data_IF_263604882631
#
_entry.id   IF_263604882631
#
_cell.length_a   1.000
_cell.length_b   1.000
_cell.length_c   1.000
_cell.angle_alpha   90.00
_cell.angle_beta   90.00
_cell.angle_gamma   90.00
#
_symmetry.space_group_name_H-M   'P 1'
#
loop_
_entity.id
_entity.type
_entity.pdbx_description
1 polymer ?
#
# COMPACT_ATOMS: atom_id res chain seq x y z
N UNK A 1 48.54 3.15 17.40
CA UNK A 1 49.64 2.42 16.71
C UNK A 1 49.85 2.38 15.49
N UNK A 2 50.11 2.90 14.71
CA UNK A 2 50.72 3.42 13.50
C UNK A 2 50.70 1.74 12.57
N UNK A 3 51.62 1.01 12.69
CA UNK A 3 52.23 0.20 12.75
C UNK A 3 51.78 -1.13 11.87
N UNK A 4 50.29 -1.20 12.29
CA UNK A 4 48.91 -2.30 11.96
C UNK A 4 48.01 -2.12 10.85
N UNK A 5 48.52 -0.49 9.81
CA UNK A 5 47.44 -0.29 9.03
C UNK A 5 47.65 -0.77 7.47
N UNK A 6 46.77 -1.55 7.29
CA UNK A 6 46.93 -2.47 5.73
C UNK A 6 46.35 -1.67 4.91
N UNK A 7 45.45 -0.40 4.98
CA UNK A 7 44.91 0.15 4.29
C UNK A 7 44.64 2.07 4.42
N UNK A 8 44.86 3.01 3.79
CA UNK A 8 45.42 4.29 4.30
C UNK A 8 44.07 4.80 4.65
N UNK A 9 43.95 6.15 5.23
CA UNK A 9 42.74 6.71 5.48
C UNK A 9 41.67 6.75 4.80
N UNK A 10 42.47 7.45 3.47
CA UNK A 10 41.80 7.98 2.37
C UNK A 10 40.85 6.64 1.23
N UNK A 11 41.72 5.75 1.54
CA UNK A 11 40.91 4.56 0.74
C UNK A 11 40.33 4.22 1.54
N UNK A 12 40.30 3.81 2.76
CA UNK A 12 39.12 3.89 3.67
C UNK A 12 37.81 4.85 3.74
N UNK A 13 38.24 6.05 3.78
CA UNK A 13 36.91 7.44 3.43
C UNK A 13 36.05 7.10 2.22
N UNK A 14 36.94 6.54 1.22
CA UNK A 14 36.52 6.35 -0.27
C UNK A 14 35.67 4.95 -0.31
N UNK A 15 35.81 4.05 0.17
CA UNK A 15 35.03 2.83 0.64
C UNK A 15 33.91 3.03 1.04
N UNK A 16 34.27 3.85 2.19
CA UNK A 16 33.15 3.79 3.15
C UNK A 16 32.07 4.63 2.65
N UNK A 17 32.68 6.09 1.94
CA UNK A 17 31.72 6.77 0.89
C UNK A 17 30.78 5.95 -0.33
N UNK A 18 31.59 5.01 -1.21
CA UNK A 18 30.61 3.88 -1.59
C UNK A 18 29.57 3.15 -1.39
N UNK A 19 30.11 2.31 -0.15
CA UNK A 19 29.05 1.69 0.35
C UNK A 19 27.54 2.57 0.97
N UNK A 20 28.26 3.50 1.60
CA UNK A 20 27.07 4.28 2.06
C UNK A 20 26.21 5.08 0.52
N UNK A 21 26.83 4.96 -0.56
CA UNK A 21 26.13 5.74 -2.18
C UNK A 21 25.18 4.66 -2.29
N UNK A 22 25.88 3.10 -1.83
CA UNK A 22 25.14 1.81 -2.55
C UNK A 22 23.93 1.81 -1.44
N UNK A 23 23.85 2.28 -0.39
CA UNK A 23 22.85 1.91 0.41
C UNK A 23 21.73 2.97 -0.07
N UNK A 24 21.76 4.29 -0.62
CA UNK A 24 20.88 4.76 -1.00
C UNK A 24 20.29 4.20 -2.13
N UNK A 25 18.77 4.01 -1.51
CA UNK A 25 17.86 3.46 -3.14
C UNK A 25 17.93 4.38 -4.21
N UNK A 26 18.75 3.73 -5.55
CA UNK A 26 18.82 4.19 -6.93
C UNK A 26 17.40 3.99 -7.38
N UNK A 27 17.13 4.89 -7.66
CA UNK A 27 15.86 5.12 -8.74
C UNK A 27 15.49 5.06 -10.00
N UNK A 28 16.95 4.71 -10.72
CA UNK A 28 17.48 4.03 -12.26
C UNK A 28 18.11 2.88 -11.91
N UNK A 29 17.67 1.59 -11.56
CA UNK A 29 17.90 0.38 -11.90
C UNK A 29 17.26 -0.50 -12.49
N UNK A 30 17.40 -1.02 -14.13
CA UNK A 30 16.87 -2.29 -14.51
C UNK A 30 15.99 -3.13 -13.74
N UNK A 31 14.69 -2.80 -13.91
CA UNK A 31 13.69 -3.81 -13.16
C UNK A 31 14.68 -5.38 -12.66
N UNK A 32 14.64 -5.57 -13.74
CA UNK A 32 15.23 -7.20 -13.64
C UNK A 32 16.62 -7.54 -12.58
N UNK A 33 16.88 -6.16 -12.10
CA UNK A 33 18.90 -6.51 -11.51
C UNK A 33 18.11 -5.46 -9.57
N UNK A 34 17.31 -5.28 -9.56
CA UNK A 34 16.51 -4.71 -8.44
C UNK A 34 16.53 -6.25 -7.80
N UNK A 35 17.39 -6.57 -7.06
CA UNK A 35 17.04 -7.40 -5.69
C UNK A 35 16.00 -7.75 -5.31
N UNK A 36 14.83 -7.86 -5.81
CA UNK A 36 13.76 -7.78 -4.99
C UNK A 36 13.68 -8.05 -3.71
N UNK A 37 13.33 -7.43 -2.33
CA UNK A 37 13.52 -7.65 -1.19
C UNK A 37 12.44 -9.36 -1.01
N UNK A 38 13.08 -10.76 -1.02
CA UNK A 38 12.76 -11.71 -0.91
C UNK A 38 11.58 -11.37 0.37
N UNK A 39 12.22 -11.06 1.68
CA UNK A 39 11.77 -10.90 2.78
C UNK A 39 10.99 -9.67 3.58
N UNK A 40 10.29 -9.57 4.06
CA UNK A 40 8.92 -8.83 4.57
C UNK A 40 9.96 -7.25 5.21
N UNK A 41 10.97 -7.91 5.86
CA UNK A 41 11.52 -6.98 6.98
C UNK A 41 13.08 -6.94 6.47
N UNK A 42 13.43 -7.12 5.01
CA UNK A 42 14.73 -6.82 5.10
C UNK A 42 15.39 -5.76 4.70
N UNK A 43 16.03 -5.17 6.06
CA UNK A 43 17.06 -4.19 5.71
C UNK A 43 16.16 -2.91 6.71
N UNK A 44 15.18 -3.17 7.34
CA UNK A 44 14.46 -2.61 8.05
C UNK A 44 14.46 -2.82 10.07
N UNK A 45 15.40 -4.18 10.03
CA UNK A 45 15.67 -4.99 11.30
C UNK A 45 17.30 -5.05 11.78
N UNK A 46 17.30 -4.25 13.21
CA UNK A 46 18.62 -3.82 13.04
C UNK A 46 18.99 -4.66 14.08
N UNK A 47 20.44 -4.96 14.56
CA UNK A 47 21.26 -5.58 15.67
C UNK A 47 21.07 -4.28 16.85
N UNK A 48 20.55 -4.38 17.78
CA UNK A 48 20.47 -3.38 18.88
C UNK A 48 22.42 -3.22 19.64
N UNK A 49 22.61 -4.56 19.36
CA UNK A 49 24.22 -4.85 19.84
C UNK A 49 25.28 -4.18 19.25
N UNK A 50 25.19 -3.87 17.51
CA UNK A 50 26.41 -3.54 16.80
C UNK A 50 26.04 -2.80 15.73
N UNK A 51 24.45 -2.49 15.49
CA UNK A 51 24.04 -1.67 14.77
C UNK A 51 23.82 -2.18 13.26
N UNK A 52 24.50 -3.50 13.20
CA UNK A 52 24.43 -4.26 11.84
C UNK A 52 22.83 -4.69 11.61
N UNK A 53 22.66 -4.74 10.12
CA UNK A 53 21.09 -5.40 9.69
C UNK A 53 21.04 -7.29 10.16
N UNK A 54 19.72 -7.36 10.62
CA UNK A 54 19.62 -8.89 10.32
C UNK A 54 19.81 -9.09 9.46
N UNK A 55 20.06 -10.40 8.48
CA UNK A 55 20.19 -10.88 7.37
C UNK A 55 19.48 -12.81 7.51
N UNK A 56 18.41 -12.93 6.40
CA UNK A 56 18.21 -14.15 6.31
C UNK A 56 19.20 -15.11 6.92
N UNK A 57 18.92 -16.56 7.28
CA UNK A 57 19.85 -17.59 7.50
C UNK A 57 18.74 -18.62 7.74
N UNK A 58 19.53 -19.59 6.88
CA UNK A 58 18.81 -20.68 6.32
C UNK A 58 17.46 -20.46 5.59
N UNK A 59 16.46 -21.38 5.70
CA UNK A 59 15.01 -21.46 5.17
C UNK A 59 13.97 -20.02 5.89
N UNK A 60 14.02 -19.88 6.85
CA UNK A 60 13.27 -18.99 7.77
C UNK A 60 13.45 -18.46 9.59
N UNK A 61 15.17 -18.09 9.48
CA UNK A 61 15.45 -17.14 10.70
C UNK A 61 16.31 -16.01 10.13
N UNK A 62 15.87 -14.88 10.76
CA UNK A 62 16.71 -13.69 11.01
C UNK A 62 17.55 -13.57 12.37
N UNK A 63 19.00 -13.82 11.18
CA UNK A 63 20.39 -13.23 12.28
C UNK A 63 20.82 -12.02 12.38
N UNK A 64 21.61 -11.54 13.27
CA UNK A 64 22.62 -10.40 13.32
C UNK A 64 23.51 -10.97 11.92
N UNK A 65 23.73 -9.96 11.15
CA UNK A 65 24.71 -9.98 9.66
C UNK A 65 26.17 -9.98 10.80
N UNK A 66 26.44 -8.93 11.51
CA UNK A 66 27.46 -8.86 12.44
C UNK A 66 27.89 -10.00 12.93
N UNK A 67 27.14 -10.77 13.57
CA UNK A 67 27.82 -12.54 14.11
C UNK A 67 27.75 -13.09 13.25
N UNK A 68 26.68 -13.35 11.87
CA UNK A 68 27.00 -14.70 11.79
C UNK A 68 28.08 -14.35 9.98
N UNK A 69 28.75 -13.63 9.97
CA UNK A 69 29.07 -12.69 8.35
C UNK A 69 30.26 -12.10 8.93
N UNK A 70 30.34 -11.51 9.81
CA UNK A 70 32.43 -10.94 10.52
C UNK A 70 32.24 -11.37 11.33
N UNK A 71 31.91 -12.10 12.56
CA UNK A 71 32.09 -12.29 13.92
C UNK A 71 32.63 -11.09 15.03
N UNK A 72 31.86 -9.81 14.29
CA UNK A 72 32.24 -8.66 15.17
C UNK A 72 31.25 -8.77 16.01
N UNK A 73 29.88 -9.47 16.67
CA UNK A 73 29.19 -9.28 17.39
C UNK A 73 28.55 -10.50 18.08
N UNK A 74 28.40 -10.22 19.82
CA UNK A 74 28.49 -11.20 20.34
C UNK A 74 26.88 -11.82 20.22
N UNK A 75 26.05 -11.12 19.74
CA UNK A 75 24.65 -11.48 19.19
C UNK A 75 24.48 -13.13 18.64
N UNK A 76 23.93 -13.65 19.48
CA UNK A 76 23.76 -15.24 18.79
C UNK A 76 22.33 -15.68 18.69
N UNK A 77 21.49 -14.68 18.50
CA UNK A 77 19.72 -14.74 18.81
C UNK A 77 19.73 -15.00 17.19
N UNK A 78 18.69 -16.07 17.20
CA UNK A 78 18.20 -16.18 16.11
C UNK A 78 16.63 -16.04 16.33
N UNK A 79 16.07 -15.46 15.33
CA UNK A 79 14.44 -15.05 15.00
C UNK A 79 14.01 -15.75 14.05
N UNK A 80 12.52 -16.42 14.10
CA UNK A 80 11.69 -17.24 13.26
C UNK A 80 11.41 -16.00 12.02
N UNK A 81 11.26 -16.39 10.60
CA UNK A 81 10.89 -15.18 10.10
C UNK A 81 9.37 -15.26 10.22
N UNK A 82 8.67 -15.86 9.96
CA UNK A 82 7.08 -16.07 10.04
C UNK A 82 6.87 -15.64 11.36
N UNK A 83 6.64 -15.68 12.10
CA UNK A 83 5.94 -15.21 13.67
C UNK A 83 6.71 -13.80 13.34
N UNK A 84 7.66 -13.10 13.41
CA UNK A 84 8.26 -12.05 13.47
C UNK A 84 7.55 -11.13 12.33
N UNK A 85 7.21 -11.63 10.89
CA UNK A 85 6.54 -10.95 10.03
C UNK A 85 5.25 -10.53 10.71
N UNK A 86 4.43 -11.75 10.94
CA UNK A 86 3.01 -11.35 11.42
C UNK A 86 2.85 -10.73 12.93
N UNK A 87 3.97 -10.87 13.18
CA UNK A 87 3.65 -9.86 15.28
C UNK A 87 3.94 -8.51 14.24
N UNK A 88 4.90 -8.32 13.27
CA UNK A 88 5.09 -6.87 13.07
C UNK A 88 3.94 -6.29 12.40
N UNK A 89 3.31 -6.78 11.06
CA UNK A 89 2.20 -6.68 10.50
C UNK A 89 0.63 -6.56 11.34
N UNK A 90 0.35 -7.13 12.40
CA UNK A 90 -0.02 -7.19 13.41
C UNK A 90 -0.21 -5.74 14.06
N UNK A 91 1.00 -5.30 14.62
CA UNK A 91 1.02 -4.28 15.11
C UNK A 91 1.08 -2.54 14.17
N UNK A 92 1.40 -3.08 12.37
CA UNK A 92 0.85 -2.17 12.05
C UNK A 92 -0.02 -1.27 11.63
N UNK A 93 -1.89 -3.11 11.52
CA UNK A 93 -2.93 -2.84 11.32
C UNK A 93 -3.37 -2.48 12.88
N UNK A 94 -2.67 -2.22 13.91
CA UNK A 94 -3.51 -1.66 15.42
C UNK A 94 -2.71 -0.26 15.19
N UNK A 95 -1.85 0.14 14.61
CA UNK A 95 -1.33 1.53 13.92
C UNK A 95 -2.12 2.43 13.28
N UNK A 96 -2.58 1.33 12.66
CA UNK A 96 -3.49 2.37 11.57
C UNK A 96 -4.74 2.09 12.06
N UNK A 97 -5.09 1.15 13.00
CA UNK A 97 -6.77 1.42 13.37
C UNK A 97 -6.46 2.20 14.85
N UNK A 98 -6.99 3.51 14.66
CA UNK A 98 -7.29 4.64 15.51
C UNK A 98 -8.14 4.66 15.43
N UNK A 99 -8.74 5.76 16.33
CA UNK A 99 -9.96 6.43 16.52
C UNK A 99 -9.65 7.79 15.29
N UNK A 100 -8.52 8.78 15.23
CA UNK A 100 -8.43 9.34 14.22
C UNK A 100 -8.01 9.13 12.80
N UNK A 101 -7.30 7.78 12.52
CA UNK A 101 -7.20 7.28 11.18
C UNK A 101 -8.64 7.04 11.03
N UNK A 102 -9.72 6.22 11.39
CA UNK A 102 -10.71 5.93 11.10
C UNK A 102 -12.12 7.40 11.18
N UNK A 103 -11.74 8.18 11.58
CA UNK A 103 -12.65 9.60 11.63
C UNK A 103 -12.20 10.07 10.52
N UNK A 104 -10.81 10.33 10.28
CA UNK A 104 -9.93 10.55 8.85
C UNK A 104 -10.66 9.75 7.69
N UNK A 105 -10.61 8.80 7.63
CA UNK A 105 -11.53 7.76 6.38
C UNK A 105 -12.82 7.71 6.41
N UNK A 106 -13.70 8.19 7.47
CA UNK A 106 -15.09 8.45 7.09
C UNK A 106 -15.50 10.21 6.77
N UNK A 107 -14.42 10.78 6.69
CA UNK A 107 -14.35 12.18 6.21
C UNK A 107 -14.26 12.11 5.15
N UNK A 108 -13.02 11.72 4.59
CA UNK A 108 -12.65 11.61 2.67
C UNK A 108 -13.71 10.52 2.23
N UNK A 109 -14.12 9.32 2.90
CA UNK A 109 -15.01 8.73 2.17
C UNK A 109 -16.33 9.45 1.65
N UNK A 110 -16.68 10.01 2.99
CA UNK A 110 -18.02 11.08 2.53
C UNK A 110 -18.24 12.06 1.68
N UNK A 111 -16.60 12.69 1.89
CA UNK A 111 -16.29 13.64 0.44
C UNK A 111 -16.17 13.08 -0.98
N UNK A 112 -15.52 11.81 -0.95
CA UNK A 112 -15.67 11.12 -2.48
C UNK A 112 -17.03 10.39 -2.71
N UNK A 113 -17.70 9.86 -1.73
CA UNK A 113 -18.86 9.61 -2.81
C UNK A 113 -20.33 11.00 -2.93
N UNK A 114 -19.90 11.94 -2.00
CA UNK A 114 -20.38 12.96 -2.46
C UNK A 114 -20.34 13.28 -3.77
N UNK A 115 -18.80 13.60 -4.17
CA UNK A 115 -18.65 13.71 -5.64
C UNK A 115 -18.98 12.79 -6.71
N UNK A 116 -18.85 11.83 -6.56
CA UNK A 116 -19.17 10.81 -7.54
C UNK A 116 -20.64 10.56 -7.57
N UNK A 117 -22.04 11.13 -6.59
CA UNK A 117 -23.28 11.50 -6.76
C UNK A 117 -23.17 12.97 -7.32
N UNK A 118 -22.43 13.74 -7.10
CA UNK A 118 -22.62 14.96 -8.22
C UNK A 118 -22.38 14.94 -9.33
N UNK A 119 -21.21 13.85 -9.99
CA UNK A 119 -21.05 13.44 -11.15
C UNK A 119 -21.97 12.98 -11.81
N UNK A 120 -22.38 12.31 -11.24
CA UNK A 120 -23.45 11.26 -11.71
C UNK A 120 -24.43 11.88 -12.16
N UNK A 121 -25.13 12.73 -11.29
CA UNK A 121 -26.58 13.57 -10.76
C UNK A 121 -26.03 14.16 -12.36
N UNK A 122 -24.90 15.02 -12.51
CA UNK A 122 -24.62 15.85 -13.65
C UNK A 122 -24.90 15.28 -15.31
N UNK A 123 -24.12 14.23 -15.00
CA UNK A 123 -24.16 13.44 -16.39
C UNK A 123 -26.17 12.84 -16.50
N UNK A 124 -26.53 12.77 -15.34
CA UNK A 124 -28.06 12.09 -15.67
C UNK A 124 -28.82 13.29 -16.36
N UNK A 125 -28.78 14.34 -15.84
CA UNK A 125 -29.34 15.84 -16.16
C UNK A 125 -28.94 15.82 -18.03
N UNK A 126 -27.45 15.76 -18.26
CA UNK A 126 -27.59 15.93 -19.45
C UNK A 126 -27.68 14.97 -20.39
N UNK A 127 -28.16 13.85 -20.20
CA UNK A 127 -28.78 12.86 -20.35
C UNK A 127 -30.67 12.73 -20.69
N UNK A 128 -31.00 13.45 -19.83
CA UNK A 128 -32.18 14.05 -19.63
C UNK A 128 -32.60 14.84 -20.34
N UNK A 129 -31.55 16.03 -20.56
CA UNK A 129 -31.69 17.38 -21.61
C UNK A 129 -31.34 16.89 -23.07
N UNK A 130 -30.89 15.98 -22.97
CA UNK A 130 -30.39 15.09 -24.89
C UNK A 130 -31.63 14.60 -25.32
N UNK A 131 -32.02 13.58 -23.99
CA UNK A 131 -33.81 12.79 -24.52
C UNK A 131 -34.74 13.98 -24.34
N UNK A 132 -35.04 15.07 -23.86
CA UNK A 132 -35.98 16.17 -24.36
C UNK A 132 -35.72 16.99 -25.44
N UNK A 133 -34.75 17.07 -26.04
CA UNK A 133 -34.43 17.24 -27.66
C UNK A 133 -34.41 16.05 -28.31
N UNK A 134 -34.55 14.94 -28.37
CA UNK A 134 -34.69 13.94 -28.85
C UNK A 134 -36.43 13.85 -29.13
N UNK A 135 -37.24 13.62 -28.24
CA UNK A 135 -38.10 13.69 -27.78
C UNK A 135 -39.09 14.70 -28.87
N UNK A 136 -39.03 16.26 -28.76
CA UNK A 136 -39.26 16.82 -29.98
C UNK A 136 -39.12 16.96 -31.28
N UNK A 137 -37.68 16.57 -31.38
CA UNK A 137 -37.38 16.02 -32.49
C UNK A 137 -38.41 15.04 -33.42
N UNK A 138 -38.81 13.92 -33.00
CA UNK A 138 -39.59 12.96 -33.11
C UNK A 138 -41.09 13.52 -33.24
N UNK A 139 -41.48 14.17 -32.29
CA UNK A 139 -42.80 14.71 -32.20
C UNK A 139 -43.19 15.90 -33.60
N UNK A 140 -41.80 16.65 -33.92
CA UNK A 140 -41.82 17.50 -35.10
C UNK A 140 -41.95 16.79 -36.64
N UNK A 141 -41.07 15.48 -36.59
CA UNK A 141 -41.19 14.42 -37.68
C UNK A 141 -42.36 13.40 -38.00
N UNK A 142 -43.29 13.25 -36.53
CA UNK A 142 -44.72 12.96 -36.70
C UNK A 142 -45.53 13.61 -37.37
N UNK A 143 -44.96 15.15 -36.80
CA UNK A 143 -46.73 16.22 -37.45
C UNK A 143 -46.26 16.28 -38.61
N UNK A 144 -44.82 16.63 -39.43
CA UNK A 144 -44.62 16.79 -40.76
C UNK A 144 -45.18 14.96 -41.27
N UNK A 145 -45.09 13.86 -41.08
CA UNK A 145 -45.42 12.88 -41.94
C UNK A 145 -47.06 13.00 -42.14
N UNK A 146 -47.64 13.59 -40.92
CA UNK A 146 -49.14 13.62 -40.59
C UNK A 146 -49.67 14.74 -41.91
N UNK A 147 -48.62 15.51 -42.12
CA UNK A 147 -48.97 16.76 -43.30
C UNK A 147 -48.78 16.93 -44.14
N UNK A 148 -47.78 16.14 -44.67
CA UNK A 148 -47.16 15.60 -46.33
C UNK A 148 -46.87 14.31 -46.22
N UNK A 149 -46.62 13.71 -48.06
CA UNK A 149 -46.11 12.69 -48.43
C UNK A 149 -45.11 12.24 -47.48
N UNK A 150 -44.66 11.45 -46.51
CA UNK A 150 -43.62 10.99 -45.80
C UNK A 150 -42.34 10.28 -46.98
N UNK A 151 -41.34 10.87 -47.07
CA UNK A 151 -40.53 10.59 -47.66
C UNK A 151 -39.60 9.30 -47.16
N UNK A 152 -38.95 8.63 -47.99
CA UNK A 152 -38.11 7.35 -46.95
C UNK A 152 -37.26 8.07 -46.43
N UNK A 153 -36.39 9.08 -46.84
CA UNK A 153 -35.50 9.92 -45.91
C UNK A 153 -35.96 10.36 -44.47
N UNK A 154 -37.26 10.63 -44.43
CA UNK A 154 -38.35 10.93 -43.30
C UNK A 154 -38.17 9.82 -42.30
N UNK A 155 -38.54 8.88 -42.98
CA UNK A 155 -38.77 7.22 -42.45
C UNK A 155 -37.56 6.69 -41.43
N UNK A 156 -36.34 7.51 -42.27
CA UNK A 156 -35.14 6.64 -41.68
C UNK A 156 -34.85 7.60 -40.67
N UNK A 157 -34.91 9.08 -40.50
CA UNK A 157 -34.32 9.91 -39.75
C UNK A 157 -35.26 9.38 -38.42
N UNK A 158 -36.85 9.35 -38.49
CA UNK A 158 -37.75 9.46 -37.33
C UNK A 158 -36.94 7.87 -36.67
N UNK A 159 -36.67 6.61 -37.72
CA UNK A 159 -35.54 5.09 -36.89
C UNK A 159 -34.89 5.42 -35.93
N UNK A 160 -33.95 6.41 -36.72
CA UNK A 160 -32.87 6.41 -35.47
C UNK A 160 -32.90 7.21 -34.78
N UNK A 161 -33.63 8.35 -34.46
CA UNK A 161 -34.40 9.38 -33.08
C UNK A 161 -34.95 8.47 -32.54
N UNK A 162 -36.02 7.53 -33.12
CA UNK A 162 -36.89 6.75 -31.68
C UNK A 162 -35.41 5.18 -31.42
N UNK A 163 -34.46 5.26 -32.44
CA UNK A 163 -33.00 4.29 -31.39
C UNK A 163 -32.80 4.53 -30.52
N UNK A 164 -31.97 6.56 -30.89
CA UNK A 164 -31.45 6.73 -30.27
C UNK A 164 -32.52 7.36 -28.46
N UNK A 165 -33.32 7.85 -28.34
CA UNK A 165 -34.27 7.75 -28.04
C UNK A 165 -34.80 6.21 -26.91
N UNK A 166 -34.54 4.99 -27.10
CA UNK A 166 -34.65 4.19 -26.66
C UNK A 166 -33.51 3.63 -25.87
N UNK A 167 -32.33 4.15 -26.32
CA UNK A 167 -30.65 4.21 -25.89
C UNK A 167 -30.46 5.06 -24.43
N UNK A 168 -30.83 6.82 -24.56
CA UNK A 168 -31.28 7.42 -23.82
C UNK A 168 -32.00 7.21 -22.26
N UNK A 169 -33.40 6.59 -22.52
CA UNK A 169 -33.99 5.89 -21.63
C UNK A 169 -33.22 4.71 -21.10
N UNK A 170 -33.23 3.98 -22.05
CA UNK A 170 -31.96 2.55 -21.65
C UNK A 170 -30.55 3.41 -20.33
N UNK A 171 -30.39 4.19 -20.77
CA UNK A 171 -28.87 4.34 -19.78
C UNK A 171 -29.73 5.34 -18.10
N UNK A 172 -31.23 5.90 -18.00
CA UNK A 172 -31.32 6.38 -17.02
C UNK A 172 -32.29 5.11 -16.28
N UNK A 173 -32.43 4.03 -17.11
CA UNK A 173 -33.42 3.01 -16.73
C UNK A 173 -32.33 1.57 -15.88
N UNK A 174 -31.01 1.93 -16.57
CA UNK A 174 -29.97 1.09 -16.08
C UNK A 174 -29.23 1.57 -14.96
N UNK A 175 -29.71 0.53 -13.64
CA UNK A 175 -28.78 1.66 -12.46
C UNK A 175 -27.35 1.43 -12.95
N UNK A 176 -26.67 2.38 -13.12
CA UNK A 176 -25.45 2.66 -12.93
C UNK A 176 -25.22 1.93 -11.73
N UNK A 177 -24.08 0.57 -11.44
CA UNK A 177 -24.13 -0.32 -10.82
C UNK A 177 -23.74 0.32 -9.36
N UNK A 178 -25.09 0.40 -8.90
CA UNK A 178 -25.68 0.80 -7.79
C UNK A 178 -24.24 1.71 -6.67
N UNK A 179 -24.16 2.73 -7.31
CA UNK A 179 -23.14 3.40 -6.53
C UNK A 179 -24.66 3.48 -5.42
N UNK A 180 -24.29 3.05 -4.10
CA UNK A 180 -25.03 2.86 -3.12
C UNK A 180 -26.05 3.91 -2.52
N UNK A 181 -27.25 4.03 -3.05
CA UNK A 181 -28.12 5.10 -3.09
C UNK A 181 -27.69 5.70 -1.69
N UNK A 182 -27.27 7.21 -1.65
CA UNK A 182 -26.57 7.90 -0.93
C UNK A 182 -27.53 7.54 0.66
N UNK A 183 -27.33 7.15 1.42
CA UNK A 183 -26.99 6.92 2.79
C UNK A 183 -25.92 6.69 2.87
N UNK A 184 -25.30 7.88 3.13
CA UNK A 184 -24.00 7.84 3.96
C UNK A 184 -23.99 6.82 4.47
N UNK A 185 -23.09 5.53 4.55
CA UNK A 185 -22.98 4.62 5.21
C UNK A 185 -22.97 5.50 6.99
N UNK A 186 -23.75 4.75 8.02
CA UNK A 186 -24.17 4.99 9.23
C UNK A 186 -22.51 4.78 10.09
N UNK A 187 -22.01 5.71 10.47
CA UNK A 187 -20.61 5.58 11.51
C UNK A 187 -19.89 4.11 12.07
N UNK A 188 -20.81 3.50 12.49
CA UNK A 188 -20.48 2.58 12.88
C UNK A 188 -19.84 1.34 11.40
N UNK A 189 -21.04 1.61 10.59
CA UNK A 189 -21.04 0.63 9.27
C UNK A 189 -19.55 1.23 8.26
N UNK A 190 -18.84 2.30 8.54
CA UNK A 190 -17.38 3.13 7.69
C UNK A 190 -16.65 2.55 8.63
N UNK A 191 -16.60 2.41 9.83
CA UNK A 191 -15.49 1.99 11.20
C UNK A 191 -15.37 0.17 10.23
N UNK A 192 -16.65 -0.39 10.36
CA UNK A 192 -16.20 -1.56 10.01
C UNK A 192 -15.85 -1.76 8.57
N UNK A 193 -15.99 -0.95 7.52
CA UNK A 193 -15.35 -1.19 6.28
C UNK A 193 -13.96 -0.83 6.36
N UNK A 194 -13.87 0.06 7.06
CA UNK A 194 -12.45 0.27 6.99
C UNK A 194 -10.99 -0.65 7.79
N UNK A 195 -11.88 -1.18 9.22
CA UNK A 195 -11.48 -3.22 9.58
C UNK A 195 -11.09 -3.49 8.69
N UNK A 196 -12.18 -3.91 7.74
CA UNK A 196 -12.51 -4.66 6.79
C UNK A 196 -11.08 -4.63 5.56
N UNK A 197 -10.84 -2.98 5.28
CA UNK A 197 -9.85 -2.60 4.04
C UNK A 197 -8.46 -2.72 4.30
N UNK A 198 -8.21 -2.62 6.10
CA UNK A 198 -6.93 -2.64 6.40
C UNK A 198 -6.78 -4.27 6.61
N UNK A 199 -7.87 -5.05 7.10
CA UNK A 199 -7.41 -6.11 6.87
C UNK A 199 -7.28 -7.02 5.51
N UNK A 200 -7.87 -6.45 4.79
CA UNK A 200 -7.62 -6.97 3.30
C UNK A 200 -6.14 -6.56 2.46
N UNK A 201 -5.51 -5.25 3.05
CA UNK A 201 -3.93 -4.57 3.38
C UNK A 201 -3.30 -5.93 3.61
N UNK A 202 -3.33 -6.36 5.20
CA UNK A 202 -2.88 -7.35 5.42
C UNK A 202 -2.59 -8.39 4.84
N UNK A 203 -3.24 -9.12 4.55
CA UNK A 203 -3.14 -10.38 3.69
C UNK A 203 -2.70 -10.67 2.18
N UNK A 204 -3.06 -9.37 1.67
CA UNK A 204 -1.75 -8.53 0.03
C UNK A 204 -1.11 -8.37 0.36
N UNK A 205 -0.34 -8.20 1.56
CA UNK A 205 1.14 -7.72 1.73
C UNK A 205 1.77 -8.61 2.48
N UNK A 206 0.97 -10.42 2.87
CA UNK A 206 1.80 -11.13 3.06
C UNK A 206 1.37 -12.34 2.32
N UNK A 207 1.02 -12.16 0.71
CA UNK A 207 1.14 -12.60 -0.38
C UNK A 207 2.49 -12.72 -0.90
N UNK A 208 3.36 -13.69 -1.67
CA UNK A 208 4.64 -14.31 -2.07
C UNK A 208 4.90 -13.56 -3.38
N UNK A 209 3.42 -13.27 -4.19
CA UNK A 209 3.80 -12.47 -5.49
C UNK A 209 4.03 -11.07 -5.04
N UNK A 210 2.98 -10.18 -3.97
CA UNK A 210 3.41 -8.71 -3.31
C UNK A 210 4.58 -8.76 -2.81
N UNK A 211 5.37 -9.60 -2.48
CA UNK A 211 6.14 -9.57 -1.49
C UNK A 211 7.20 -8.66 -1.19
N UNK A 212 7.80 -8.28 -2.39
CA UNK A 212 8.60 -7.95 -2.95
C UNK A 212 8.56 -6.40 -3.35
N UNK A 213 7.31 -5.91 -3.41
CA UNK A 213 6.76 -4.76 -3.24
C UNK A 213 6.29 -4.14 -2.13
N UNK A 214 5.82 -5.32 -1.41
CA UNK A 214 5.45 -4.83 0.02
C UNK A 214 6.39 -4.62 0.99
N UNK A 215 7.54 -5.22 0.47
CA UNK A 215 8.94 -4.85 1.28
C UNK A 215 9.67 -3.43 0.76
N UNK A 216 9.21 -2.63 0.15
CA UNK A 216 9.71 -1.43 -0.20
C UNK A 216 8.87 -0.36 0.04
N UNK A 217 7.56 -0.39 -0.06
CA UNK A 217 6.28 0.12 0.40
C UNK A 217 6.73 -0.16 1.89
N UNK A 218 6.64 -0.65 2.65
CA UNK A 218 6.91 -1.26 4.54
C UNK A 218 8.29 -0.12 4.52
N UNK A 219 8.93 -0.28 3.61
CA UNK A 219 10.22 0.57 4.25
C UNK A 219 10.18 2.00 3.92
N UNK A 220 9.07 2.66 3.31
CA UNK A 220 9.06 4.23 3.50
C UNK A 220 8.05 4.10 5.04
N UNK A 221 7.21 3.52 5.24
CA UNK A 221 6.46 3.85 6.31
C UNK A 221 6.83 3.03 7.52
N UNK A 222 8.16 2.20 7.48
CA UNK A 222 8.25 1.88 9.07
C UNK A 222 9.55 2.51 9.48
N UNK A 223 9.87 3.11 10.31
CA UNK A 223 11.19 3.74 10.87
C UNK A 223 11.77 2.53 11.53
N UNK A 224 13.23 2.64 11.41
CA UNK A 224 13.67 1.32 11.87
C UNK A 224 13.76 0.24 13.04
N UNK A 225 13.31 -0.60 12.90
CA UNK A 225 13.39 -1.64 14.33
C UNK A 225 14.49 -2.21 15.01
N UNK A 226 14.90 -1.93 16.29
CA UNK A 226 16.11 -2.27 17.00
C UNK A 226 15.48 -3.08 17.74
N UNK A 227 16.05 -4.58 17.22
CA UNK A 227 15.97 -6.13 17.91
C UNK A 227 16.90 -6.40 19.08
N UNK A 228 16.62 -6.65 20.16
CA UNK A 228 17.81 -6.94 21.26
C UNK A 228 18.52 -8.33 21.32
N UNK A 229 19.25 -8.49 22.04
CA UNK A 229 19.81 -9.77 21.82
C UNK A 229 19.78 -10.37 22.80
N UNK A 230 20.48 -11.47 22.82
CA UNK A 230 19.75 -12.58 23.92
C UNK A 230 19.55 -12.57 25.29
N UNK A 231 19.67 -11.44 26.26
CA UNK A 231 19.45 -10.64 27.23
C UNK A 231 17.80 -10.43 27.25
N UNK A 232 17.76 -9.19 26.48
CA UNK A 232 16.52 -8.49 26.20
C UNK A 232 15.12 -9.94 25.78
N UNK A 233 15.44 -10.98 25.49
CA UNK A 233 14.36 -11.72 24.94
C UNK A 233 14.06 -12.41 26.02
N UNK A 234 12.72 -11.68 27.02
CA UNK A 234 11.84 -12.30 27.71
C UNK A 234 11.01 -13.74 27.29
N UNK A 235 11.12 -14.68 27.96
CA UNK A 235 10.21 -15.99 27.60
C UNK A 235 8.46 -15.15 27.75
N UNK A 236 7.58 -15.04 26.57
CA UNK A 236 6.41 -15.03 26.74
C UNK A 236 5.92 -13.34 26.65
N UNK A 237 6.62 -12.73 26.32
CA UNK A 237 6.17 -11.22 26.20
C UNK A 237 7.05 -10.50 24.92
N UNK A 238 6.17 -10.41 24.24
CA UNK A 238 6.57 -9.23 22.56
C UNK A 238 7.77 -7.88 22.95
N UNK A 239 8.28 -7.31 22.61
CA UNK A 239 8.81 -6.34 22.75
C UNK A 239 8.46 -5.03 23.92
N UNK A 240 8.86 -4.64 25.10
CA UNK A 240 8.00 -3.95 25.65
C UNK A 240 8.16 -2.33 24.81
N UNK A 241 6.74 -1.82 24.47
CA UNK A 241 7.25 -0.26 24.11
C UNK A 241 7.83 0.59 25.22
N UNK A 242 9.16 1.39 24.27
CA UNK A 242 9.24 2.52 24.65
C UNK A 242 10.91 2.88 25.38
N UNK A 243 11.68 1.82 25.51
CA UNK A 243 13.16 2.01 26.16
C UNK A 243 14.11 2.09 24.83
N UNK A 244 14.55 3.00 24.55
CA UNK A 244 15.73 2.68 23.73
C UNK A 244 16.37 1.57 24.88
N UNK A 245 16.69 0.73 24.03
CA UNK A 245 17.20 -0.75 24.62
C UNK A 245 18.74 -0.32 24.54
N UNK A 246 19.22 0.30 25.82
CA UNK A 246 20.19 -0.14 26.47
C UNK A 246 20.78 -1.00 26.76
N UNK A 247 21.71 -1.54 26.03
CA UNK A 247 22.68 -2.64 26.00
C UNK A 247 23.07 -3.39 27.55
N UNK A 248 22.95 -4.65 27.11
CA UNK A 248 23.91 -5.59 27.40
C UNK A 248 23.96 -6.66 26.80
N UNK A 249 25.11 -6.04 25.79
CA UNK A 249 26.17 -7.57 24.82
C UNK A 249 27.32 -7.26 25.44
N UNK A 250 28.01 -8.30 26.63
CA UNK A 250 29.51 -8.51 26.95
C UNK A 250 30.24 -8.01 25.82
N UNK A 251 30.72 -7.42 25.77
CA UNK A 251 31.90 -8.12 25.40
C UNK A 251 33.13 -8.88 25.37
N UNK A 252 32.86 -10.25 25.05
CA UNK A 252 33.98 -11.32 25.54
C UNK A 252 34.97 -10.42 24.16
N UNK A 253 36.28 -9.82 24.83
CA UNK A 253 37.47 -9.44 24.87
C UNK A 253 38.05 -11.13 24.79
N UNK A 254 38.56 -11.59 23.63
CA UNK A 254 39.66 -12.61 23.80
C UNK A 254 40.96 -11.94 23.36
N UNK A 255 41.80 -11.94 24.28
CA UNK A 255 43.07 -12.41 23.73
C UNK A 255 44.11 -12.78 24.35
N UNK A 256 44.89 -13.80 24.41
CA UNK A 256 45.64 -13.61 23.34
C UNK A 256 46.12 -14.13 22.50
#
# INVERSE_FOLDING_TARGET
MPNLRIVNDSQWSAVQAQITRRLRPSTNVPVARQNRKKHLLSGLIMCSCCGSAYTISGKDYYRCAGQKERGTCSNTVSVRKGPLETATLSILQHRLLTGDHARLFAEEFKREMAQLISTSADHDQLVIDRLAVVTREIDALAANMLAAVASPTLLKLLSERETEKARLEGQLHTPTTAVPSAKVLPHPALLQLFEEKVGRLRETLDTEAARGESAEILATLIERDDLPGRHGWSRGRGPRKGRRFASVCHKRQRRP
#
